data_IF_013991882014
#
_entry.id   IF_013991882014
#
_cell.length_a   1.000
_cell.length_b   1.000
_cell.length_c   1.000
_cell.angle_alpha   90.00
_cell.angle_beta   90.00
_cell.angle_gamma   90.00
#
_symmetry.space_group_name_H-M   'P 1'
#
loop_
_entity.id
_entity.type
_entity.pdbx_description
1 polymer ?
#
# COMPACT_ATOMS: atom_id res chain seq x y z
N UNK A 1 -11.50 -18.54 -39.70
CA UNK A 1 -9.57 -18.91 -39.30
C UNK A 1 -9.43 -18.81 -37.67
N UNK A 2 -9.58 -19.61 -36.66
CA UNK A 2 -9.70 -18.67 -35.43
C UNK A 2 -8.06 -19.76 -35.37
N UNK A 3 -7.04 -19.10 -35.54
CA UNK A 3 -5.44 -19.67 -34.41
C UNK A 3 -5.61 -18.92 -33.25
N UNK A 4 -6.22 -19.27 -32.07
CA UNK A 4 -6.34 -18.33 -30.77
C UNK A 4 -5.21 -19.20 -30.16
N UNK A 5 -3.86 -19.02 -29.37
CA UNK A 5 -3.65 -18.81 -28.37
C UNK A 5 -4.22 -20.16 -27.79
N UNK A 6 -3.87 -21.50 -27.51
CA UNK A 6 -3.85 -22.50 -26.66
C UNK A 6 -2.43 -22.63 -25.78
N UNK A 7 -2.59 -21.89 -24.80
CA UNK A 7 -1.86 -21.99 -23.27
C UNK A 7 -2.73 -21.17 -22.02
N UNK A 8 -2.63 -22.38 -21.60
CA UNK A 8 -3.44 -22.15 -20.36
C UNK A 8 -4.38 -22.40 -19.73
N UNK A 9 -5.54 -22.97 -20.85
CA UNK A 9 -7.13 -23.13 -20.43
C UNK A 9 -7.02 -24.83 -21.40
N UNK A 10 -7.18 -25.56 -19.88
CA UNK A 10 -7.67 -27.01 -20.47
C UNK A 10 -9.01 -26.90 -19.85
N UNK A 11 -9.72 -27.96 -21.43
CA UNK A 11 -10.48 -28.20 -21.16
C UNK A 11 -11.72 -29.50 -20.63
N UNK A 12 -12.34 -29.57 -19.55
CA UNK A 12 -12.61 -30.47 -18.94
C UNK A 12 -14.59 -30.10 -18.78
N UNK A 13 -15.09 -31.01 -19.44
CA UNK A 13 -16.64 -30.88 -19.43
C UNK A 13 -17.51 -29.92 -19.54
N UNK A 14 -16.80 -28.98 -20.41
CA UNK A 14 -17.53 -27.85 -21.13
C UNK A 14 -17.42 -26.39 -20.30
N UNK A 15 -16.66 -26.73 -18.97
CA UNK A 15 -16.34 -25.54 -18.39
C UNK A 15 -14.99 -25.40 -19.15
N UNK A 16 -14.92 -24.03 -18.97
CA UNK A 16 -13.28 -23.79 -19.33
C UNK A 16 -12.32 -23.76 -17.43
N UNK A 17 -11.65 -24.71 -17.07
CA UNK A 17 -11.01 -24.49 -16.27
C UNK A 17 -9.44 -23.91 -16.09
N UNK A 18 -9.05 -22.70 -15.31
CA UNK A 18 -7.87 -22.01 -15.24
C UNK A 18 -7.01 -22.92 -14.85
N UNK A 19 -5.58 -22.94 -15.85
CA UNK A 19 -4.62 -24.00 -15.52
C UNK A 19 -3.80 -23.24 -14.18
N UNK A 20 -3.62 -24.08 -12.93
CA UNK A 20 -3.34 -23.71 -11.36
C UNK A 20 -1.94 -22.95 -11.63
N UNK A 21 -1.36 -22.73 -13.15
CA UNK A 21 0.11 -22.14 -12.97
C UNK A 21 0.29 -21.06 -14.02
N UNK A 22 -0.46 -19.81 -13.83
CA UNK A 22 -0.15 -18.74 -14.17
C UNK A 22 0.46 -17.69 -13.46
N UNK A 23 2.27 -17.63 -13.88
CA UNK A 23 2.72 -16.98 -13.05
C UNK A 23 2.20 -15.63 -12.46
N UNK A 24 2.14 -14.81 -11.56
CA UNK A 24 1.50 -14.05 -10.64
C UNK A 24 2.94 -12.78 -10.81
N UNK A 25 2.60 -11.79 -10.90
CA UNK A 25 3.49 -10.44 -11.03
C UNK A 25 3.08 -10.05 -9.58
N UNK A 26 4.01 -9.80 -8.40
CA UNK A 26 3.62 -9.10 -7.27
C UNK A 26 4.15 -7.89 -7.08
N UNK A 27 3.58 -6.92 -6.26
CA UNK A 27 4.18 -5.75 -5.03
C UNK A 27 4.36 -6.26 -3.98
N UNK A 28 5.48 -6.13 -2.97
CA UNK A 28 4.73 -6.06 -1.79
C UNK A 28 5.76 -5.12 -0.71
N UNK A 29 4.87 -4.89 0.18
CA UNK A 29 5.23 -4.15 1.28
C UNK A 29 5.50 -4.21 2.14
N UNK A 30 6.26 -3.48 3.32
CA UNK A 30 6.96 -4.49 4.55
C UNK A 30 6.77 -3.01 5.42
N UNK A 31 6.30 -3.44 6.57
CA UNK A 31 6.29 -2.16 7.81
C UNK A 31 7.64 -1.49 8.69
N UNK A 32 8.45 -3.13 8.50
CA UNK A 32 10.11 -2.46 8.53
C UNK A 32 10.95 -1.76 7.63
N UNK A 33 10.28 -1.41 6.35
CA UNK A 33 11.09 -0.69 5.25
C UNK A 33 10.08 0.06 4.35
N UNK A 34 9.13 0.95 5.29
CA UNK A 34 8.12 2.00 4.55
C UNK A 34 8.43 2.84 3.20
N UNK A 35 9.08 2.48 3.03
CA UNK A 35 9.63 3.26 1.83
C UNK A 35 10.52 2.61 0.22
N UNK A 36 10.20 1.03 0.99
CA UNK A 36 10.93 0.40 0.14
C UNK A 36 9.83 -0.36 -0.27
N UNK A 37 9.79 -1.14 -1.72
CA UNK A 37 8.92 -2.09 -2.39
C UNK A 37 9.79 -3.08 -2.87
N UNK A 38 9.02 -4.63 -2.71
CA UNK A 38 9.57 -5.71 -3.42
C UNK A 38 8.55 -5.96 -4.82
N UNK A 39 8.96 -5.85 -5.96
CA UNK A 39 8.44 -6.49 -7.35
C UNK A 39 9.20 -7.77 -7.60
N UNK A 40 8.25 -8.65 -7.64
CA UNK A 40 8.82 -10.04 -8.24
C UNK A 40 8.50 -11.30 -8.76
N UNK A 41 8.15 -12.31 -9.25
CA UNK A 41 6.90 -13.06 -9.87
C UNK A 41 7.00 -14.52 -8.84
N UNK A 42 6.20 -14.86 -8.93
CA UNK A 42 5.74 -16.45 -8.39
C UNK A 42 4.67 -17.54 -8.92
N UNK A 43 5.13 -18.70 -9.09
CA UNK A 43 3.48 -19.52 -8.97
C UNK A 43 2.74 -19.79 -8.16
N UNK A 44 2.70 -18.98 -6.83
CA UNK A 44 2.06 -19.66 -5.82
C UNK A 44 2.45 -18.49 -4.63
N UNK A 45 1.68 -17.52 -4.64
CA UNK A 45 1.84 -16.03 -3.61
C UNK A 45 1.58 -16.42 -2.67
N UNK A 46 0.79 -17.17 -1.88
CA UNK A 46 0.96 -17.81 -0.70
C UNK A 46 2.08 -18.05 -0.19
N UNK A 47 2.80 -18.98 -0.84
CA UNK A 47 3.80 -19.84 -0.35
C UNK A 47 4.82 -19.00 -0.40
N UNK A 48 5.10 -17.92 -1.07
CA UNK A 48 5.81 -16.91 -1.20
C UNK A 48 5.71 -16.11 -0.38
N UNK A 49 4.81 -15.19 0.51
CA UNK A 49 4.59 -14.75 1.57
C UNK A 49 5.45 -15.33 2.46
N UNK A 50 5.16 -16.86 2.71
CA UNK A 50 5.65 -17.21 4.23
C UNK A 50 7.43 -17.44 3.63
N UNK A 51 7.74 -18.15 2.46
CA UNK A 51 8.92 -18.10 1.73
C UNK A 51 9.91 -17.01 2.31
N UNK A 52 9.55 -15.47 2.23
CA UNK A 52 9.87 -14.38 2.61
C UNK A 52 10.19 -13.85 3.95
N UNK A 53 9.23 -14.61 5.29
CA UNK A 53 8.86 -14.56 6.20
C UNK A 53 9.97 -15.43 6.77
N UNK A 54 10.80 -14.63 7.36
CA UNK A 54 12.20 -15.52 7.55
C UNK A 54 12.81 -14.72 8.73
N UNK A 55 13.65 -15.41 9.98
CA UNK A 55 14.31 -14.78 10.74
C UNK A 55 14.99 -13.44 10.16
N UNK A 56 15.13 -13.28 9.24
CA UNK A 56 15.98 -11.86 8.74
C UNK A 56 15.35 -10.77 8.27
N UNK A 57 13.63 -11.11 8.62
CA UNK A 57 12.94 -9.39 8.67
C UNK A 57 12.01 -9.74 9.76
N UNK A 58 12.13 -7.92 10.16
CA UNK A 58 11.78 -7.86 11.44
C UNK A 58 10.12 -8.08 11.49
N UNK A 59 9.06 -7.72 10.43
CA UNK A 59 8.55 -7.87 10.17
C UNK A 59 7.67 -8.63 9.05
N UNK A 60 6.27 -9.34 8.46
CA UNK A 60 5.97 -9.98 7.42
C UNK A 60 5.16 -9.06 6.05
N UNK A 61 5.81 -9.84 5.17
CA UNK A 61 5.75 -8.90 4.43
C UNK A 61 4.06 -9.07 3.65
N UNK A 62 3.41 -8.14 3.46
CA UNK A 62 2.07 -7.62 3.48
C UNK A 62 2.19 -7.71 1.30
N UNK A 63 1.11 -8.18 0.60
CA UNK A 63 0.92 -8.44 -0.58
C UNK A 63 0.07 -7.02 -0.66
N UNK A 64 0.61 -5.83 -1.18
CA UNK A 64 -0.33 -4.55 -1.90
C UNK A 64 -0.98 -4.80 -3.49
N UNK A 65 -0.27 -5.91 -4.27
CA UNK A 65 -0.83 -6.00 -5.18
C UNK A 65 -0.32 -7.06 -6.19
N UNK A 66 -0.93 -8.00 -6.54
CA UNK A 66 -0.94 -8.69 -7.62
C UNK A 66 -1.52 -9.38 -8.82
N UNK A 67 -0.98 -9.63 -10.15
CA UNK A 67 -1.14 -10.03 -11.26
C UNK A 67 -1.57 -11.22 -11.91
N UNK A 68 -1.78 -12.02 -12.11
CA UNK A 68 -1.69 -12.97 -12.88
C UNK A 68 -2.19 -12.52 -14.45
N UNK A 69 -0.90 -12.91 -14.74
CA UNK A 69 -0.55 -12.85 -16.16
C UNK A 69 0.25 -13.86 -17.23
N UNK A 70 -0.40 -14.10 -18.39
CA UNK A 70 0.34 -14.50 -19.43
C UNK A 70 1.93 -14.88 -19.19
N UNK A 71 2.31 -13.36 -19.42
CA UNK A 71 4.17 -13.71 -19.79
C UNK A 71 4.52 -12.49 -18.24
N UNK A 72 4.52 -13.15 -17.26
CA UNK A 72 5.13 -12.59 -16.09
C UNK A 72 6.43 -12.19 -15.42
N UNK A 73 7.29 -12.48 -16.50
CA UNK A 73 8.80 -12.49 -16.70
C UNK A 73 8.88 -10.95 -17.86
N UNK A 74 8.50 -11.42 -18.85
CA UNK A 74 8.83 -9.81 -19.57
C UNK A 74 8.02 -8.97 -18.99
N UNK A 75 6.77 -9.25 -18.11
CA UNK A 75 6.74 -8.17 -17.43
C UNK A 75 7.07 -7.45 -15.82
N UNK A 76 7.40 -8.77 -15.20
CA UNK A 76 8.72 -8.24 -14.28
C UNK A 76 9.65 -7.38 -14.57
N UNK A 77 10.41 -7.77 -16.06
CA UNK A 77 11.79 -7.18 -16.21
C UNK A 77 11.60 -5.93 -16.98
N UNK A 78 9.91 -5.64 -17.58
CA UNK A 78 10.20 -4.31 -18.09
C UNK A 78 9.86 -3.25 -16.38
N UNK A 79 9.01 -3.89 -15.55
CA UNK A 79 9.18 -3.44 -14.25
C UNK A 79 10.47 -3.06 -13.60
N UNK A 80 11.32 -4.15 -13.69
CA UNK A 80 12.36 -3.91 -13.22
C UNK A 80 13.56 -2.49 -13.63
N UNK A 81 13.45 -2.64 -15.25
CA UNK A 81 14.09 -1.62 -16.38
C UNK A 81 13.08 -0.57 -16.03
N UNK A 82 11.89 -0.24 -15.85
CA UNK A 82 11.33 1.43 -15.31
C UNK A 82 11.57 1.88 -14.27
N UNK A 83 11.51 0.73 -13.68
CA UNK A 83 12.05 1.44 -11.93
C UNK A 83 14.09 1.09 -11.17
N UNK A 84 14.50 0.96 -12.21
CA UNK A 84 16.39 0.42 -11.99
C UNK A 84 16.86 1.79 -11.28
N UNK A 85 16.34 3.23 -12.02
CA UNK A 85 16.72 3.76 -10.87
C UNK A 85 16.95 4.24 -9.45
N UNK A 86 15.41 3.61 -8.98
CA UNK A 86 15.37 3.51 -7.96
C UNK A 86 15.04 2.42 -7.16
N UNK A 87 16.24 1.33 -7.64
CA UNK A 87 16.61 0.11 -7.53
C UNK A 87 17.51 0.38 -6.05
N UNK A 88 17.20 0.07 -4.81
CA UNK A 88 18.05 -0.74 -3.61
C UNK A 88 19.16 -1.04 -3.40
N UNK A 89 19.51 -2.15 -4.73
CA UNK A 89 20.91 -2.78 -5.06
C UNK A 89 20.66 -3.83 -6.25
N UNK A 90 21.63 -3.47 -6.80
CA UNK A 90 21.65 -3.80 -8.31
C UNK A 90 21.14 -5.55 -8.74
N UNK A 91 21.95 -6.22 -7.50
CA UNK A 91 21.40 -7.74 -7.24
C UNK A 91 19.89 -8.02 -6.65
N UNK A 92 19.63 -7.09 -6.10
CA UNK A 92 18.47 -7.53 -5.58
C UNK A 92 17.22 -6.67 -6.12
N UNK A 93 15.75 -6.84 -5.46
CA UNK A 93 14.31 -6.82 -6.55
C UNK A 93 13.68 -5.90 -5.68
N UNK A 94 14.61 -5.17 -4.85
CA UNK A 94 13.95 -3.66 -3.86
C UNK A 94 14.02 -2.71 -4.69
N UNK A 95 13.12 -1.81 -4.12
CA UNK A 95 12.74 -0.27 -5.02
C UNK A 95 12.77 0.37 -4.19
N UNK A 96 13.07 1.97 -4.31
CA UNK A 96 12.93 3.11 -3.32
C UNK A 96 11.50 3.57 -3.51
N UNK A 97 10.74 3.81 -4.39
CA UNK A 97 8.95 4.15 -4.60
C UNK A 97 7.96 3.62 -3.71
N UNK A 98 6.72 4.15 -3.91
CA UNK A 98 5.96 4.09 -3.36
C UNK A 98 5.05 3.22 -3.75
N UNK A 99 4.26 2.55 -3.49
CA UNK A 99 3.89 1.06 -3.84
C UNK A 99 2.64 1.34 -5.04
N UNK A 100 2.44 2.78 -4.76
CA UNK A 100 0.95 3.55 -5.87
C UNK A 100 1.36 3.59 -7.14
N UNK A 101 3.06 3.96 -7.24
CA UNK A 101 3.42 4.16 -8.63
C UNK A 101 3.84 2.79 -8.98
N UNK A 102 4.29 1.69 -8.30
CA UNK A 102 4.56 0.42 -9.58
C UNK A 102 3.34 -0.02 -9.32
N UNK A 103 2.12 -0.17 -8.65
CA UNK A 103 0.63 -0.61 -9.25
C UNK A 103 0.19 -0.11 -10.13
N UNK A 104 0.33 1.44 -10.66
CA UNK A 104 -0.10 2.21 -11.71
C UNK A 104 0.43 1.87 -12.48
N UNK A 105 1.59 1.25 -12.62
CA UNK A 105 2.70 1.13 -13.90
C UNK A 105 2.17 -0.10 -14.34
N UNK A 106 2.30 -1.16 -13.41
CA UNK A 106 1.94 -3.05 -13.23
C UNK A 106 0.14 -3.25 -13.51
N UNK A 107 -0.58 -2.14 -13.39
CA UNK A 107 -2.20 -2.06 -13.38
C UNK A 107 -2.29 -1.98 -15.38
N UNK A 108 -1.48 -1.55 -16.12
CA UNK A 108 -0.96 -1.92 -18.05
C UNK A 108 -1.58 -3.09 -18.14
N UNK A 109 -0.61 -3.81 -17.37
CA UNK A 109 -0.77 -5.22 -18.04
C UNK A 109 -2.03 -5.87 -17.71
N UNK A 110 -3.11 -4.96 -16.53
CA UNK A 110 -4.35 -6.16 -16.03
C UNK A 110 -5.20 -5.23 -17.33
N UNK A 111 -4.82 -4.01 -17.86
CA UNK A 111 -5.77 -3.60 -19.03
C UNK A 111 -5.61 -4.65 -20.35
N UNK A 112 -4.61 -4.97 -20.29
CA UNK A 112 -4.18 -6.30 -21.03
C UNK A 112 -4.26 -7.96 -20.93
N UNK A 113 -5.62 -8.25 -19.85
CA UNK A 113 -6.29 -9.16 -19.69
C UNK A 113 -5.55 -9.43 -18.83
N UNK A 114 -4.78 -9.24 -17.70
CA UNK A 114 -4.16 -9.48 -16.37
C UNK A 114 -5.51 -9.77 -15.49
N UNK A 115 -5.17 -10.59 -14.14
CA UNK A 115 -6.36 -10.75 -13.46
C UNK A 115 -6.36 -10.31 -12.35
N UNK A 116 -6.75 -9.15 -11.52
CA UNK A 116 -6.19 -9.41 -10.01
C UNK A 116 -6.49 -10.10 -9.10
N UNK A 117 -5.19 -11.10 -8.98
CA UNK A 117 -5.36 -11.80 -7.64
C UNK A 117 -5.02 -11.49 -6.48
N UNK A 118 -4.79 -10.13 -5.95
CA UNK A 118 -4.97 -9.72 -4.87
C UNK A 118 -5.42 -9.89 -3.92
N UNK A 119 -4.48 -11.08 -2.59
CA UNK A 119 -5.33 -11.43 -1.41
C UNK A 119 -6.09 -10.45 -0.88
N UNK A 120 -7.61 -10.48 -0.27
CA UNK A 120 -8.57 -9.55 0.11
C UNK A 120 -7.96 -9.64 1.72
N UNK A 121 -7.27 -10.65 2.25
CA UNK A 121 -6.66 -10.62 3.76
C UNK A 121 -5.16 -11.30 3.79
N UNK A 122 -4.66 -10.72 4.77
CA UNK A 122 -2.98 -11.00 5.37
C UNK A 122 -3.17 -12.59 5.92
N UNK A 123 -2.90 -13.46 5.30
CA UNK A 123 -2.66 -15.10 6.09
C UNK A 123 -1.55 -14.64 6.90
N UNK A 124 -1.64 -14.87 8.00
CA UNK A 124 -0.44 -14.90 8.73
C UNK A 124 0.27 -16.23 9.63
N UNK A 125 0.93 -16.96 9.34
CA UNK A 125 1.55 -17.71 10.23
C UNK A 125 1.19 -18.12 11.91
N UNK A 126 1.89 -17.26 12.05
CA UNK A 126 1.02 -16.73 13.78
C UNK A 126 0.49 -15.77 14.57
N UNK A 127 -0.84 -16.13 15.28
CA UNK A 127 -1.37 -14.74 15.65
C UNK A 127 0.12 -13.64 16.25
N UNK A 128 1.31 -14.31 16.94
CA UNK A 128 2.06 -12.63 17.10
C UNK A 128 2.79 -12.22 15.70
N UNK A 129 2.56 -12.25 14.08
CA UNK A 129 2.65 -12.02 13.56
C UNK A 129 1.96 -10.58 13.21
N UNK A 130 0.49 -11.17 13.41
CA UNK A 130 -0.53 -10.21 13.53
C UNK A 130 -0.35 -9.02 13.98
N UNK A 131 -0.29 -9.37 15.58
CA UNK A 131 -0.17 -8.12 16.43
C UNK A 131 0.97 -7.56 16.28
N UNK A 132 2.59 -8.25 15.78
CA UNK A 132 3.47 -7.64 15.88
C UNK A 132 2.82 -6.55 14.67
N UNK A 133 2.64 -6.57 13.38
CA UNK A 133 2.07 -5.85 12.21
C UNK A 133 1.28 -4.62 12.94
N UNK A 134 0.34 -4.66 13.59
CA UNK A 134 -0.76 -4.33 13.77
C UNK A 134 0.01 -3.08 15.03
N UNK A 135 0.42 -3.51 15.65
CA UNK A 135 1.41 -3.08 16.73
C UNK A 135 2.40 -1.70 16.12
N UNK A 136 3.06 -2.03 14.94
CA UNK A 136 4.13 -1.32 14.55
C UNK A 136 3.23 -0.32 13.14
N UNK A 137 1.89 -1.04 12.64
CA UNK A 137 1.36 -0.01 11.94
C UNK A 137 0.50 1.15 13.01
N UNK A 138 0.22 0.80 13.94
CA UNK A 138 -0.23 1.75 15.13
C UNK A 138 0.55 2.70 15.54
N UNK A 139 2.16 2.48 15.66
CA UNK A 139 2.92 3.34 15.79
C UNK A 139 3.51 4.12 14.84
N UNK A 140 3.47 3.76 13.33
CA UNK A 140 3.06 4.69 12.50
C UNK A 140 1.89 6.01 12.03
N UNK A 141 0.64 5.18 12.79
CA UNK A 141 -0.34 6.38 12.67
C UNK A 141 -0.13 7.23 13.89
N UNK A 142 1.01 7.58 14.56
CA UNK A 142 1.07 8.09 15.63
C UNK A 142 2.55 8.87 14.90
N UNK A 143 2.90 8.83 14.00
CA UNK A 143 3.74 9.73 13.35
C UNK A 143 3.14 11.54 14.07
N UNK A 144 3.31 12.06 14.95
CA UNK A 144 3.55 13.39 15.43
C UNK A 144 4.06 14.46 14.46
N UNK A 145 3.63 14.59 13.42
CA UNK A 145 3.77 15.87 12.06
C UNK A 145 3.67 17.10 12.92
N UNK A 146 3.46 17.24 13.82
CA UNK A 146 4.06 18.64 14.83
C UNK A 146 4.85 18.42 15.37
N UNK A 147 5.82 17.56 15.53
CA UNK A 147 7.24 17.83 16.22
C UNK A 147 7.52 17.55 14.70
N UNK A 148 7.48 17.18 13.60
CA UNK A 148 8.32 17.39 12.37
C UNK A 148 8.46 18.41 12.22
N UNK A 149 7.58 19.15 12.20
CA UNK A 149 7.29 20.91 11.93
C UNK A 149 7.66 21.44 12.44
N UNK A 150 8.06 21.34 13.95
CA UNK A 150 8.81 22.11 14.93
C UNK A 150 7.40 22.77 15.83
N UNK A 151 5.93 21.97 15.64
CA UNK A 151 4.84 22.49 16.14
C UNK A 151 5.29 21.84 17.66
N UNK A 152 4.77 22.74 18.93
CA UNK A 152 5.10 21.90 20.14
C UNK A 152 3.29 21.78 20.28
N UNK A 153 3.52 20.64 21.83
CA UNK A 153 1.85 20.10 22.61
C UNK A 153 1.68 21.69 23.23
N UNK A 154 0.27 22.27 23.39
CA UNK A 154 0.37 23.32 23.99
C UNK A 154 -0.25 25.10 22.95
N UNK A 155 0.80 24.33 21.70
CA UNK A 155 0.67 25.88 20.54
C UNK A 155 -1.01 25.81 20.07
N UNK A 156 -1.09 26.76 19.20
CA UNK A 156 -2.31 27.41 18.97
C UNK A 156 -2.29 27.18 17.57
N UNK A 157 -2.79 26.72 16.94
CA UNK A 157 -2.95 26.92 15.36
C UNK A 157 -4.36 27.30 14.89
N UNK A 158 -4.22 28.67 13.84
CA UNK A 158 -5.01 29.04 13.51
C UNK A 158 -5.54 28.93 11.78
N UNK A 159 -7.05 28.65 11.56
CA UNK A 159 -7.30 28.33 10.28
C UNK A 159 -7.15 29.53 9.25
N UNK A 160 -6.07 29.46 8.11
CA UNK A 160 -5.60 30.59 7.42
C UNK A 160 -7.27 31.68 6.74
N UNK A 161 -8.15 31.22 6.71
CA UNK A 161 -9.03 31.79 6.13
C UNK A 161 -10.01 32.61 7.20
N UNK A 162 -9.86 32.19 8.34
CA UNK A 162 -10.38 32.66 9.46
C UNK A 162 -10.00 32.51 10.73
N UNK A 163 -8.90 33.74 11.11
CA UNK A 163 -8.01 33.86 12.02
C UNK A 163 -9.15 33.89 13.71
N UNK A 164 -10.19 33.75 14.05
CA UNK A 164 -11.30 33.23 14.68
C UNK A 164 -11.07 31.96 14.96
N UNK A 165 -11.05 31.16 13.67
CA UNK A 165 -11.13 29.78 14.53
C UNK A 165 -9.42 29.09 14.71
N UNK A 166 -9.48 28.57 15.85
CA UNK A 166 -8.00 27.99 16.19
C UNK A 166 -9.10 27.07 16.94
N UNK A 167 -7.43 26.18 16.93
CA UNK A 167 -7.34 24.89 17.71
C UNK A 167 -5.97 24.56 18.16
N UNK A 168 -5.67 23.80 19.57
CA UNK A 168 -4.64 23.67 20.38
C UNK A 168 -4.16 22.36 19.96
N UNK A 169 -2.98 22.35 20.29
CA UNK A 169 -1.54 21.29 19.76
C UNK A 169 -1.91 20.44 20.91
N UNK A 170 -2.77 19.11 21.13
CA UNK A 170 -2.49 18.15 22.13
C UNK A 170 -1.60 16.79 21.93
N UNK A 171 -1.41 16.20 22.64
CA UNK A 171 -0.38 14.71 22.46
C UNK A 171 -1.04 13.90 21.31
N UNK A 172 0.07 13.19 20.52
CA UNK A 172 -0.27 12.29 19.70
C UNK A 172 -1.00 12.26 18.45
N UNK A 173 -0.22 14.10 17.80
CA UNK A 173 -0.90 14.46 16.34
C UNK A 173 -2.35 15.08 16.85
N UNK A 174 -2.84 14.66 17.55
CA UNK A 174 -4.54 15.21 18.14
C UNK A 174 -4.22 16.88 17.96
N UNK A 175 -5.55 17.54 17.90
CA UNK A 175 -5.68 19.07 18.23
C UNK A 175 -6.91 19.31 19.08
N UNK A 176 -7.81 19.67 20.44
CA UNK A 176 -8.31 20.23 20.94
C UNK A 176 -9.32 21.07 20.08
N UNK A 177 -10.34 21.02 19.60
CA UNK A 177 -10.98 21.65 18.18
C UNK A 177 -12.24 21.95 19.23
N UNK A 178 -13.14 23.42 19.68
CA UNK A 178 -14.31 23.15 19.98
C UNK A 178 -14.74 22.32 21.56
N UNK A 179 -13.58 22.04 22.41
CA UNK A 179 -13.48 21.20 23.33
C UNK A 179 -13.69 19.87 23.04
N UNK A 180 -13.82 19.67 21.35
CA UNK A 180 -13.74 18.32 21.42
C UNK A 180 -11.95 17.78 21.00
N UNK A 181 -11.61 16.37 21.53
CA UNK A 181 -9.71 16.02 20.66
C UNK A 181 -10.33 15.36 19.90
N UNK A 182 -10.10 15.95 18.65
CA UNK A 182 -10.26 15.07 17.48
C UNK A 182 -8.94 15.33 16.53
N UNK A 183 -8.16 14.95 14.98
CA UNK A 183 -7.45 15.12 14.14
C UNK A 183 -7.72 16.56 13.58
N UNK A 184 -6.22 17.17 13.05
CA UNK A 184 -6.48 18.22 12.60
C UNK A 184 -7.26 18.33 11.60
N UNK A 185 -6.86 17.45 10.52
CA UNK A 185 -8.28 17.03 9.17
C UNK A 185 -9.39 16.54 9.76
N UNK A 186 -9.50 16.33 10.66
CA UNK A 186 -11.07 15.90 10.91
C UNK A 186 -11.77 17.85 11.31
N UNK A 187 -11.15 18.45 12.52
CA UNK A 187 -11.34 19.82 12.56
C UNK A 187 -11.38 20.39 11.02
N UNK A 188 -10.38 20.44 10.39
CA UNK A 188 -10.54 21.10 9.13
C UNK A 188 -12.23 20.71 8.43
N UNK A 189 -12.41 19.66 8.43
CA UNK A 189 -13.15 18.66 7.41
C UNK A 189 -14.40 20.15 8.36
N UNK A 190 -14.51 19.47 9.07
CA UNK A 190 -15.44 20.12 10.49
C UNK A 190 -16.27 21.88 9.72
N UNK A 191 -14.90 22.68 9.91
CA UNK A 191 -14.44 24.05 9.18
C UNK A 191 -15.24 23.81 7.94
N UNK A 192 -14.65 23.26 7.07
CA UNK A 192 -15.19 23.54 5.99
C UNK A 192 -16.41 23.23 5.46
N UNK A 193 -17.23 21.96 6.02
CA UNK A 193 -18.30 21.70 5.97
C UNK A 193 -19.40 22.61 6.42
N UNK A 194 -19.03 23.59 7.41
CA UNK A 194 -19.99 24.65 8.18
C UNK A 194 -19.38 25.91 6.92
N UNK A 195 -18.47 25.89 6.54
CA UNK A 195 -18.58 26.76 4.86
C UNK A 195 -19.64 26.65 3.72
N UNK A 196 -20.08 25.02 3.80
CA UNK A 196 -21.20 24.88 3.06
C UNK A 196 -19.96 24.36 1.77
N UNK A 197 -18.86 23.80 2.15
CA UNK A 197 -18.44 22.70 0.82
C UNK A 197 -18.53 20.94 1.12
N UNK A 198 -18.93 20.38 0.57
CA UNK A 198 -19.46 18.97 0.63
C UNK A 198 -18.47 18.37 0.13
N UNK A 199 -17.44 18.09 1.16
CA UNK A 199 -15.67 17.70 0.71
C UNK A 199 -16.22 16.14 2.09
N UNK A 200 -15.68 14.73 1.60
CA UNK A 200 -15.88 13.80 2.30
C UNK A 200 -14.78 13.19 3.26
N UNK A 201 -13.69 13.51 2.60
CA UNK A 201 -12.25 13.45 3.17
C UNK A 201 -11.23 14.69 3.04
N UNK A 202 -10.81 15.31 4.04
CA UNK A 202 -9.12 16.12 3.89
C UNK A 202 -8.32 15.20 4.26
N UNK A 203 -7.22 14.63 2.98
CA UNK A 203 -5.83 14.69 3.72
C UNK A 203 -5.31 15.11 3.96
N UNK A 204 -4.64 14.96 5.05
CA UNK A 204 -3.48 15.73 5.84
C UNK A 204 -2.05 16.34 4.88
N UNK A 205 -1.35 16.61 5.42
CA UNK A 205 -0.10 16.95 5.10
C UNK A 205 0.70 15.61 4.41
N UNK A 206 0.74 15.30 3.72
CA UNK A 206 1.33 14.45 3.07
C UNK A 206 3.27 14.24 2.83
#
# INVERSE_FOLDING_TARGET
AWKLFKRGLGWVGGLWKRNKFMPIVYILTNESMPEIIKIGITDDLKRRLRDLDNTSTPLPFECFYALDVPDARSIEKLLHEAFDDKRVRQNREFFNCTPEQAKSALSIAEKMGGIDVTPAEIEFETPQDKQALDSAKKKKGRVDYFSILGINVGETLTFIKDHTITCEVKENGKVLFREELTSLSGSALTIITEMGYNWQQIHGPG
#
